data_IF_726204977161
#
_entry.id   IF_726204977161
#
_cell.length_a   1.000
_cell.length_b   1.000
_cell.length_c   1.000
_cell.angle_alpha   90.00
_cell.angle_beta   90.00
_cell.angle_gamma   90.00
#
_symmetry.space_group_name_H-M   'P 1'
#
loop_
_entity.id
_entity.type
_entity.pdbx_description
1 polymer ?
#
# COMPACT_ATOMS: atom_id res chain seq x y z
N UNK A 1 5.21 24.39 -19.17
CA UNK A 1 5.82 23.30 -18.78
C UNK A 1 4.88 22.87 -17.66
N UNK A 2 4.82 21.67 -18.07
CA UNK A 2 3.54 20.91 -17.58
C UNK A 2 4.15 19.76 -16.22
N UNK A 3 3.50 20.36 -15.06
CA UNK A 3 3.78 20.21 -13.96
C UNK A 3 3.34 18.83 -13.78
N UNK A 4 3.96 17.98 -13.07
CA UNK A 4 3.77 16.37 -12.89
C UNK A 4 3.17 16.25 -11.92
N UNK A 5 1.82 16.12 -12.23
CA UNK A 5 0.78 15.58 -10.84
C UNK A 5 1.04 14.11 -10.18
N UNK A 6 1.80 14.43 -9.32
CA UNK A 6 1.74 13.40 -8.05
C UNK A 6 0.84 12.82 -7.38
N UNK A 7 0.19 11.31 -7.34
CA UNK A 7 -0.93 10.84 -6.65
C UNK A 7 -1.53 11.42 -5.24
N UNK A 8 -2.28 11.58 -4.74
CA UNK A 8 -2.53 11.91 -3.19
C UNK A 8 -2.32 10.49 -3.12
N UNK A 9 -1.73 10.34 -1.96
CA UNK A 9 -1.45 8.88 -0.86
C UNK A 9 -2.17 9.38 0.31
N UNK A 10 -3.16 8.17 0.43
CA UNK A 10 -4.06 8.05 1.84
C UNK A 10 -3.69 6.46 2.27
N UNK A 11 -3.47 6.77 3.71
CA UNK A 11 -2.89 5.62 4.67
C UNK A 11 -4.09 5.48 5.57
N UNK A 12 -5.12 4.21 5.39
CA UNK A 12 -5.75 3.95 6.10
C UNK A 12 -5.33 2.49 7.61
N UNK A 13 -5.92 3.23 8.58
CA UNK A 13 -5.65 3.08 9.60
C UNK A 13 -6.43 2.42 10.22
N UNK A 14 -6.75 1.46 11.53
CA UNK A 14 -7.37 0.90 12.11
C UNK A 14 -6.56 0.53 13.72
N UNK A 15 -6.86 1.32 14.96
CA UNK A 15 -6.19 0.63 16.10
C UNK A 15 -6.96 -0.37 16.64
N UNK A 16 -7.82 -0.45 16.48
CA UNK A 16 -8.75 -1.86 17.46
C UNK A 16 -8.78 -3.08 15.84
N UNK A 17 -7.96 -3.87 15.64
CA UNK A 17 -7.64 -4.82 14.73
C UNK A 17 -9.18 -5.18 14.30
N UNK A 18 -9.05 -5.41 12.95
CA UNK A 18 -9.40 -6.39 11.94
C UNK A 18 -10.68 -5.99 11.54
N UNK A 19 -12.01 -4.86 12.00
CA UNK A 19 -13.03 -4.50 11.49
C UNK A 19 -13.21 -3.46 10.91
N UNK A 20 -13.32 -3.20 9.06
CA UNK A 20 -13.25 -2.65 8.46
C UNK A 20 -12.66 -1.93 7.97
N UNK A 21 -11.22 -1.74 8.24
CA UNK A 21 -10.07 -1.64 7.67
C UNK A 21 -10.10 -1.57 6.08
N UNK A 22 -9.95 -2.78 5.74
CA UNK A 22 -9.53 -3.47 4.52
C UNK A 22 -11.47 -3.31 3.75
N UNK A 23 -12.19 -2.86 4.40
CA UNK A 23 -13.38 -2.84 3.47
C UNK A 23 -13.54 -1.66 3.50
N UNK A 24 -13.22 -0.44 4.19
CA UNK A 24 -13.11 1.10 4.05
C UNK A 24 -12.00 1.23 3.09
N UNK A 25 -10.93 0.92 2.47
CA UNK A 25 -9.76 0.90 1.80
C UNK A 25 -10.32 0.65 0.33
N UNK A 26 -11.27 -0.83 0.19
CA UNK A 26 -11.75 -1.17 -0.81
C UNK A 26 -12.93 -0.41 -1.84
N UNK A 27 -13.99 -0.22 -0.66
CA UNK A 27 -14.75 0.83 -0.99
C UNK A 27 -14.30 2.18 -1.54
N UNK A 28 -13.32 2.53 -0.57
CA UNK A 28 -13.01 4.29 -1.10
C UNK A 28 -12.33 4.04 -2.61
N UNK A 29 -11.39 3.10 -2.72
CA UNK A 29 -10.30 2.99 -4.09
C UNK A 29 -11.60 2.55 -5.18
N UNK A 30 -12.82 1.80 -5.13
CA UNK A 30 -13.40 1.40 -6.45
C UNK A 30 -14.59 2.87 -6.19
N UNK A 31 -14.69 3.22 -5.14
CA UNK A 31 -15.70 4.37 -5.47
C UNK A 31 -15.00 5.64 -6.39
N UNK A 32 -13.90 5.69 -5.81
CA UNK A 32 -12.80 6.55 -6.49
C UNK A 32 -12.80 6.31 -8.07
N UNK A 33 -12.45 5.41 -8.22
CA UNK A 33 -12.44 4.88 -10.03
C UNK A 33 -13.80 4.77 -10.23
N UNK A 34 -14.69 4.63 -9.93
CA UNK A 34 -16.03 4.96 -10.63
C UNK A 34 -16.24 6.54 -11.37
N UNK A 35 -15.56 7.06 -10.15
CA UNK A 35 -15.50 8.37 -10.25
C UNK A 35 -14.48 8.99 -11.67
N UNK A 36 -14.09 7.90 -12.52
CA UNK A 36 -13.39 7.87 -13.34
C UNK A 36 -11.41 8.34 -12.80
N UNK A 37 -11.16 8.41 -11.65
CA UNK A 37 -9.82 8.72 -10.95
C UNK A 37 -8.75 7.44 -11.25
N UNK A 38 -7.87 7.25 -11.29
CA UNK A 38 -6.60 5.95 -11.22
C UNK A 38 -6.36 5.61 -9.93
N UNK A 39 -6.52 4.49 -9.64
CA UNK A 39 -6.28 4.44 -7.72
C UNK A 39 -5.50 3.15 -8.26
N UNK A 40 -4.45 3.27 -7.50
CA UNK A 40 -3.55 2.13 -6.71
C UNK A 40 -3.93 1.72 -5.28
N UNK A 41 -4.42 0.46 -4.87
CA UNK A 41 -4.08 0.08 -3.68
C UNK A 41 -3.33 -0.61 -3.31
N UNK A 42 -2.64 -0.69 -1.93
CA UNK A 42 -1.39 -0.91 -1.70
C UNK A 42 -1.95 -1.57 -0.26
N UNK A 43 -1.83 -3.33 -0.72
CA UNK A 43 -1.71 -4.15 0.87
C UNK A 43 -0.69 -4.14 1.60
N UNK A 44 -0.39 -3.40 2.92
CA UNK A 44 0.60 -3.41 3.71
C UNK A 44 0.82 -3.96 4.87
N UNK A 45 -0.45 -5.62 5.07
CA UNK A 45 -0.59 -5.98 6.10
C UNK A 45 0.26 -7.06 5.76
N UNK A 46 0.74 -7.91 6.53
CA UNK A 46 1.24 -9.31 6.17
C UNK A 46 0.39 -10.51 6.31
N UNK A 47 -0.60 -10.08 6.53
CA UNK A 47 -2.44 -11.12 6.59
C UNK A 47 -2.72 -11.11 5.10
N UNK A 48 -2.21 -9.93 4.17
CA UNK A 48 -2.85 -10.18 3.09
C UNK A 48 -4.71 -10.09 2.96
N UNK A 49 -5.54 -9.30 4.25
CA UNK A 49 -6.63 -9.47 4.09
C UNK A 49 -7.39 -8.50 2.74
N UNK A 50 -6.76 -7.02 2.42
CA UNK A 50 -6.95 -6.86 1.26
C UNK A 50 -6.73 -7.68 -0.23
N UNK A 51 -5.56 -7.88 -0.28
CA UNK A 51 -5.26 -9.12 -1.65
C UNK A 51 -6.38 -10.35 -1.34
N UNK A 52 -6.51 -10.76 -0.28
CA UNK A 52 -7.45 -12.19 -0.53
C UNK A 52 -9.10 -11.36 -0.82
N UNK A 53 -9.29 -10.36 -0.40
CA UNK A 53 -10.60 -9.35 -0.69
C UNK A 53 -10.69 -9.19 -1.71
N UNK A 54 -10.16 -8.54 -2.57
CA UNK A 54 -9.91 -8.03 -3.81
C UNK A 54 -9.65 -9.43 -4.93
N UNK A 55 -9.98 -10.73 -4.38
CA UNK A 55 -9.85 -12.00 -5.05
C UNK A 55 -8.87 -12.76 -5.16
N UNK A 56 -7.16 -12.55 -5.12
CA UNK A 56 -6.29 -13.36 -4.92
C UNK A 56 -6.53 -13.82 -3.81
N UNK A 57 -7.05 -15.30 -4.11
CA UNK A 57 -7.23 -16.22 -2.53
C UNK A 57 -5.80 -16.70 -1.97
N UNK A 58 -4.53 -16.79 -2.83
CA UNK A 58 -3.67 -17.45 -2.74
C UNK A 58 -2.69 -16.55 -2.68
N UNK A 59 -2.61 -15.57 -1.44
CA UNK A 59 -1.26 -14.30 -1.54
C UNK A 59 0.12 -14.96 -2.01
N UNK A 60 0.53 -15.77 -0.90
CA UNK A 60 1.34 -17.10 -0.99
C UNK A 60 2.07 -17.75 -2.25
N UNK A 61 1.19 -17.78 -3.13
CA UNK A 61 2.08 -17.98 -4.62
C UNK A 61 2.10 -17.07 -5.12
N UNK A 62 1.55 -15.74 -5.00
CA UNK A 62 2.08 -14.32 -5.73
C UNK A 62 3.78 -14.25 -5.86
N UNK A 63 3.92 -14.30 -7.45
CA UNK A 63 5.50 -14.22 -7.74
C UNK A 63 5.86 -12.82 -7.15
N UNK A 64 5.34 -11.33 -7.31
CA UNK A 64 5.90 -10.20 -6.97
C UNK A 64 4.98 -9.61 -5.68
N UNK A 65 4.88 -9.33 -4.59
CA UNK A 65 4.54 -8.82 -3.48
C UNK A 65 4.97 -7.07 -3.12
N UNK A 66 4.57 -6.82 -1.87
CA UNK A 66 4.68 -5.26 -1.86
C UNK A 66 5.99 -5.68 -0.67
N UNK A 67 6.45 -7.06 -0.15
CA UNK A 67 7.90 -7.71 0.21
C UNK A 67 9.36 -7.78 -0.80
N UNK A 68 8.35 -8.02 -2.16
CA UNK A 68 9.41 -8.26 -3.02
C UNK A 68 9.93 -6.90 -3.58
N UNK A 69 8.80 -6.18 -3.75
CA UNK A 69 9.29 -4.59 -4.37
C UNK A 69 9.97 -3.92 -3.41
N UNK A 70 9.79 -4.14 -1.98
CA UNK A 70 10.81 -3.46 -0.76
C UNK A 70 12.48 -3.62 -0.64
N UNK A 71 12.43 -5.21 -0.93
CA UNK A 71 13.68 -6.02 -1.13
C UNK A 71 13.93 -5.73 -2.19
N UNK A 72 13.70 -5.35 -3.25
CA UNK A 72 14.74 -4.33 -4.33
C UNK A 72 15.23 -3.08 -4.19
N UNK A 73 14.20 -2.31 -3.29
CA UNK A 73 14.63 -0.86 -2.64
C UNK A 73 15.91 -0.80 -1.79
N UNK A 74 16.12 -2.31 -1.05
CA UNK A 74 16.56 -2.83 -0.12
C UNK A 74 18.32 -2.51 -0.51
N UNK A 75 18.11 -3.42 -1.87
CA UNK A 75 19.10 -4.01 -2.56
C UNK A 75 19.77 -2.75 -3.62
N UNK A 76 19.00 -1.04 -3.05
CA UNK A 76 19.34 -0.62 -4.40
C UNK A 76 19.15 -0.99 -5.92
N UNK A 77 17.98 -2.24 -6.11
CA UNK A 77 17.36 -2.51 -7.34
C UNK A 77 16.39 -1.47 -8.07
N UNK A 78 16.28 -1.43 -9.04
CA UNK A 78 15.33 -0.22 -9.97
C UNK A 78 13.89 -1.37 -9.57
N UNK A 79 12.95 -0.59 -9.45
CA UNK A 79 11.50 -0.80 -9.22
C UNK A 79 10.84 -0.04 -11.08
N UNK A 80 11.12 -1.28 -11.93
CA UNK A 80 10.11 -0.43 -13.17
C UNK A 80 8.50 -0.45 -12.65
N UNK A 81 7.80 0.62 -13.43
CA UNK A 81 6.73 1.06 -13.48
C UNK A 81 5.48 -0.10 -13.55
N UNK A 82 4.92 -0.48 -12.63
CA UNK A 82 3.74 -1.55 -12.80
C UNK A 82 4.30 -2.80 -12.75
N UNK A 83 5.54 -2.84 -11.72
CA UNK A 83 6.16 -4.12 -11.59
C UNK A 83 5.25 -4.49 -10.29
N UNK A 84 4.93 -5.79 -10.11
CA UNK A 84 4.02 -6.49 -8.83
C UNK A 84 2.89 -5.36 -8.68
N UNK A 85 2.07 -4.88 -9.66
CA UNK A 85 0.59 -4.67 -9.87
C UNK A 85 -0.26 -5.36 -10.36
N UNK A 86 -1.29 -5.81 -9.61
CA UNK A 86 -2.13 -6.24 -10.27
C UNK A 86 -3.73 -5.79 -10.41
N UNK A 87 -4.03 -6.00 -11.99
CA UNK A 87 -4.96 -5.31 -11.97
C UNK A 87 -6.67 -5.86 -11.91
N UNK A 88 -7.33 -5.29 -11.21
CA UNK A 88 -8.72 -5.48 -11.10
C UNK A 88 -10.08 -4.90 -12.02
N UNK A 89 -11.23 -5.79 -11.98
CA UNK A 89 -11.91 -6.12 -12.89
C UNK A 89 -12.84 -4.49 -12.23
N UNK A 90 -12.37 -4.36 -11.28
CA UNK A 90 -13.77 -2.75 -10.85
C UNK A 90 -12.61 -1.48 -10.99
N UNK A 91 -11.79 -2.12 -12.06
CA UNK A 91 -10.84 -0.30 -12.36
C UNK A 91 -9.61 0.16 -11.33
N UNK A 92 -9.54 -0.42 -10.27
CA UNK A 92 -8.33 -0.46 -9.69
C UNK A 92 -7.30 -1.10 -9.74
N UNK A 93 -6.39 -0.76 -8.85
CA UNK A 93 -5.04 -1.53 -9.51
C UNK A 93 -4.18 -1.72 -8.18
N UNK A 94 -3.90 -3.03 -7.47
CA UNK A 94 -2.93 -3.39 -6.17
C UNK A 94 -1.83 -3.90 -6.61
N UNK A 95 -0.87 -3.36 -5.16
CA UNK A 95 0.21 -4.18 -4.82
C UNK A 95 -0.10 -4.80 -3.76
N UNK A 96 0.00 -6.21 -4.03
CA UNK A 96 -0.63 -7.43 -2.48
C UNK A 96 0.70 -7.40 -1.85
N UNK A 97 0.12 -8.33 -0.83
CA UNK A 97 0.64 -8.42 0.33
C UNK A 97 0.12 -10.14 0.51
N UNK A 98 1.56 -10.30 1.05
CA UNK A 98 1.78 -12.05 2.12
C UNK A 98 2.07 -12.17 3.38
N UNK A 99 2.34 -13.76 3.93
CA UNK A 99 3.21 -13.36 5.03
C UNK A 99 4.80 -12.81 5.13
N UNK A 100 5.47 -12.76 3.68
CA UNK A 100 6.72 -12.23 3.30
C UNK A 100 6.92 -10.98 4.31
N UNK A 101 5.74 -10.27 4.57
CA UNK A 101 6.18 -8.80 4.41
C UNK A 101 6.43 -9.16 6.23
N UNK A 102 5.87 -10.22 6.97
CA UNK A 102 6.44 -9.99 8.15
C UNK A 102 7.61 -10.47 8.54
N UNK A 103 8.41 -11.19 8.13
CA UNK A 103 9.99 -11.53 7.88
C UNK A 103 10.34 -10.43 7.69
N UNK A 104 10.24 -9.50 6.53
CA UNK A 104 10.58 -8.28 5.91
C UNK A 104 10.41 -7.04 7.56
N UNK A 105 9.36 -6.96 7.89
CA UNK A 105 9.24 -6.03 8.93
C UNK A 105 9.88 -6.44 10.33
N UNK A 106 10.45 -7.62 10.33
CA UNK A 106 11.61 -8.34 11.74
C UNK A 106 12.46 -7.74 11.17
N UNK A 107 13.59 -8.06 9.83
CA UNK A 107 14.78 -7.35 9.29
C UNK A 107 14.88 -5.92 9.35
N UNK A 108 13.84 -5.16 9.21
CA UNK A 108 13.69 -3.80 8.98
C UNK A 108 13.60 -2.82 10.24
N UNK A 109 13.44 -3.73 11.53
CA UNK A 109 13.02 -2.98 12.95
C UNK A 109 14.88 -2.48 12.99
N UNK A 110 16.11 -2.81 12.60
CA UNK A 110 17.08 -2.64 13.01
C UNK A 110 17.41 -1.53 11.74
N UNK A 111 16.88 -1.48 10.98
CA UNK A 111 17.14 -0.60 9.76
C UNK A 111 16.80 1.08 9.70
N UNK A 112 17.53 1.69 9.78
CA UNK A 112 17.21 3.27 9.82
C UNK A 112 16.51 3.54 8.87
N UNK A 113 16.49 3.27 8.11
CA UNK A 113 16.16 3.55 6.90
C UNK A 113 14.74 3.17 5.95
N UNK A 114 13.64 2.20 6.82
CA UNK A 114 12.80 1.25 6.19
C UNK A 114 11.69 2.22 5.68
N UNK A 115 11.10 3.02 6.12
CA UNK A 115 10.51 3.98 5.35
C UNK A 115 11.11 4.11 4.22
N UNK A 116 11.86 4.42 4.18
CA UNK A 116 12.56 5.13 2.90
C UNK A 116 12.55 3.86 1.59
N UNK A 117 12.24 2.18 1.89
CA UNK A 117 11.72 1.64 1.46
C UNK A 117 10.44 1.42 0.78
N UNK A 118 9.63 2.25 1.54
CA UNK A 118 8.15 2.06 1.47
C UNK A 118 7.83 3.22 0.90
N UNK A 119 9.04 4.54 0.69
CA UNK A 119 8.52 5.71 0.20
C UNK A 119 9.13 5.62 -2.01
N UNK A 120 10.08 4.38 -1.54
CA UNK A 120 11.27 3.92 -3.15
C UNK A 120 9.81 3.49 -4.18
N UNK A 121 9.52 2.57 -3.31
CA UNK A 121 8.15 1.52 -3.46
C UNK A 121 7.19 2.95 -4.45
N UNK A 122 6.68 3.45 -3.42
CA UNK A 122 5.43 3.85 -3.87
C UNK A 122 5.98 5.52 -5.00
N UNK A 123 7.19 5.84 -4.60
CA UNK A 123 8.02 6.82 -5.79
C UNK A 123 7.76 6.31 -7.41
N UNK A 124 7.85 5.09 -7.17
CA UNK A 124 7.76 4.30 -8.83
C UNK A 124 6.52 4.43 -9.39
N UNK A 125 5.45 4.49 -8.49
CA UNK A 125 4.18 4.64 -9.05
C UNK A 125 3.11 6.24 -9.02
N UNK A 126 3.70 6.92 -8.23
CA UNK A 126 3.55 8.57 -7.93
C UNK A 126 2.73 9.37 -9.30
N UNK A 127 3.20 9.05 -10.37
CA UNK A 127 3.28 9.85 -11.64
C UNK A 127 2.31 8.71 -12.49
N UNK A 128 2.11 7.84 -11.73
CA UNK A 128 0.63 6.81 -13.08
C UNK A 128 -1.01 6.75 -12.63
N UNK A 129 -0.94 7.18 -11.08
CA UNK A 129 -2.18 7.23 -10.37
C UNK A 129 -2.88 9.15 -9.96
N UNK A 130 -3.91 8.86 -9.77
CA UNK A 130 -4.66 9.89 -9.05
C UNK A 130 -4.62 10.09 -7.91
N UNK A 131 -4.77 8.83 -7.01
CA UNK A 131 -4.63 8.08 -5.81
C UNK A 131 -3.68 7.00 -5.59
N UNK A 132 -3.22 7.03 -4.39
CA UNK A 132 -3.03 5.87 -3.75
C UNK A 132 -3.06 5.62 -2.13
N UNK A 133 -3.63 4.08 -2.16
CA UNK A 133 -4.36 4.06 -1.14
C UNK A 133 -3.61 2.81 -0.36
N UNK A 134 -2.90 3.29 0.85
CA UNK A 134 -2.24 2.53 1.70
C UNK A 134 -3.03 1.38 3.16
N UNK A 135 -3.28 0.34 3.08
CA UNK A 135 -3.80 -0.10 4.14
C UNK A 135 -3.04 -1.25 4.97
N UNK A 136 -2.71 -0.15 6.13
CA UNK A 136 -2.05 -0.57 6.85
C UNK A 136 -2.39 -1.06 8.34
N UNK A 137 -1.79 -2.03 8.98
CA UNK A 137 -1.64 -2.80 10.06
C UNK A 137 -1.74 -1.88 11.55
N UNK A 138 -2.03 -1.94 12.51
CA UNK A 138 -1.70 -0.98 13.71
C UNK A 138 -0.71 -1.62 14.05
N UNK A 139 0.54 -1.88 13.47
CA UNK A 139 1.53 -2.19 13.92
C UNK A 139 2.63 -1.35 14.20
N UNK A 140 3.31 -0.11 15.03
CA UNK A 140 3.03 1.05 15.48
C UNK A 140 4.35 1.56 14.76
N UNK A 141 5.25 0.47 14.09
CA UNK A 141 6.44 1.16 13.91
C UNK A 141 6.45 1.92 12.76
N UNK A 142 6.10 1.47 11.53
CA UNK A 142 5.83 2.02 10.13
C UNK A 142 4.91 2.81 10.37
N UNK A 143 3.37 3.22 10.82
CA UNK A 143 2.83 3.60 10.84
C UNK A 143 3.09 4.95 11.37
N UNK A 144 3.49 5.36 12.40
CA UNK A 144 3.69 6.02 13.61
C UNK A 144 5.03 7.10 11.54
N UNK A 145 5.92 6.65 11.87
CA UNK A 145 6.83 7.32 10.87
C UNK A 145 6.20 7.90 9.60
N UNK A 146 5.31 6.60 9.05
CA UNK A 146 4.86 7.51 8.27
C UNK A 146 3.76 8.41 8.40
N UNK A 147 3.32 8.55 9.44
CA UNK A 147 2.27 9.71 10.12
C UNK A 147 3.16 11.08 10.18
N UNK A 148 4.55 10.80 10.08
CA UNK A 148 5.16 12.26 10.23
C UNK A 148 6.24 12.26 9.16
N UNK A 149 5.59 11.92 7.98
CA UNK A 149 6.12 12.23 6.79
C UNK A 149 4.98 13.13 5.87
N UNK A 150 5.99 14.01 5.33
CA UNK A 150 5.30 14.79 3.88
C UNK A 150 4.77 13.91 2.65
N UNK A 151 5.32 12.59 2.72
CA UNK A 151 4.68 11.83 1.76
C UNK A 151 2.99 11.22 2.07
N UNK A 152 2.51 11.37 3.20
CA UNK A 152 1.28 10.59 3.04
C UNK A 152 0.23 11.82 3.40
N UNK A 153 -0.22 12.34 1.96
CA UNK A 153 -1.00 13.30 2.35
C UNK A 153 -2.42 13.04 3.20
N UNK A 154 -2.64 12.02 3.57
CA UNK A 154 -4.24 11.82 4.37
C UNK A 154 -4.10 10.22 5.05
N UNK A 155 -4.59 10.77 6.45
CA UNK A 155 -4.66 9.64 7.37
C UNK A 155 -6.34 9.07 7.73
N UNK A 156 -6.37 8.33 7.04
CA UNK A 156 -7.95 7.86 7.47
C UNK A 156 -7.92 7.08 8.48
N UNK A 157 -8.80 6.87 9.73
CA UNK A 157 -9.29 5.67 11.13
C UNK A 157 -10.29 5.31 10.43
N UNK A 158 -10.07 4.21 10.70
CA UNK A 158 -11.91 3.28 9.73
C UNK A 158 -12.44 2.96 10.86
N UNK A 159 -11.91 3.49 12.23
CA UNK A 159 -12.72 3.45 13.73
C UNK A 159 -13.89 4.38 13.72
N UNK A 160 -13.65 5.53 13.18
CA UNK A 160 -14.84 6.68 13.52
C UNK A 160 -15.87 6.87 12.72
N UNK A 161 -15.83 5.55 11.63
CA UNK A 161 -17.23 5.41 10.76
C UNK A 161 -18.21 4.62 11.29
N UNK A 162 -18.02 4.44 12.93
CA UNK A 162 -19.45 3.73 13.74
C UNK A 162 -20.53 4.29 13.73
#
# INVERSE_FOLDING_TARGET
MKISKKATTIAIVNQKGGTGKTTTCENLGIGLAMEGKKVLLVDADPQGSLTISMGWQQPDELPTTLSTLMAKAMNDQSIPPGDGVLHHAEGVDLIPANIELAGLEVSLVNCMNREKMLKQVLDSAKHEYDFILLDCTPSLGILQKLMNRPDVDSIVNSCDAG
#
